data_IF_759436713537
#
_entry.id   IF_759436713537
#
_cell.length_a   1.000
_cell.length_b   1.000
_cell.length_c   1.000
_cell.angle_alpha   90.00
_cell.angle_beta   90.00
_cell.angle_gamma   90.00
#
_symmetry.space_group_name_H-M   'P 1'
#
loop_
_entity.id
_entity.type
_entity.pdbx_description
1 polymer ?
#
# COMPACT_ATOMS: atom_id res chain seq x y z
N UNK A 1 -6.16 -10.41 -7.33
CA UNK A 1 -6.20 -8.72 -7.32
C UNK A 1 -4.58 -8.25 -6.86
N UNK A 2 -4.33 -7.69 -7.61
CA UNK A 2 -3.08 -6.80 -7.22
C UNK A 2 -3.22 -5.87 -6.15
N UNK A 3 -3.07 -5.20 -5.12
CA UNK A 3 -3.39 -4.27 -4.30
C UNK A 3 -2.68 -2.79 -4.48
N UNK A 4 -3.17 -1.91 -4.81
CA UNK A 4 -2.81 -0.99 -5.42
C UNK A 4 -3.09 -0.01 -4.69
N UNK A 5 -1.72 1.18 -5.10
CA UNK A 5 -1.55 2.28 -4.02
C UNK A 5 -1.71 3.93 -5.08
N UNK A 6 -2.51 4.93 -4.87
CA UNK A 6 -2.81 5.93 -5.79
C UNK A 6 -1.94 7.01 -5.05
N UNK A 7 -1.41 7.86 -5.72
CA UNK A 7 -0.28 8.41 -5.40
C UNK A 7 -1.07 10.01 -6.16
N UNK A 8 -1.14 10.51 -4.89
CA UNK A 8 -2.04 12.14 -5.25
C UNK A 8 -1.18 12.96 -4.54
N UNK A 9 -1.26 14.46 -4.86
CA UNK A 9 -0.57 15.74 -4.23
C UNK A 9 -1.10 16.78 -4.88
N UNK A 10 -1.06 17.53 -4.47
CA UNK A 10 -1.36 18.99 -5.19
C UNK A 10 -0.35 19.32 -6.70
N UNK A 11 -0.80 20.58 -7.23
CA UNK A 11 0.51 20.75 -8.34
C UNK A 11 2.00 21.05 -7.91
N UNK A 12 3.05 21.04 -8.55
CA UNK A 12 4.04 20.95 -8.34
C UNK A 12 4.75 20.56 -6.76
N UNK A 13 4.16 19.90 -6.09
CA UNK A 13 4.73 18.90 -4.81
C UNK A 13 5.57 17.40 -5.21
N UNK A 14 6.34 17.69 -6.49
CA UNK A 14 6.79 16.27 -7.27
C UNK A 14 6.12 14.60 -7.12
N UNK A 15 5.05 15.10 -7.72
CA UNK A 15 3.93 13.43 -7.65
C UNK A 15 4.36 13.19 -9.26
N UNK A 16 4.59 13.65 -10.61
CA UNK A 16 5.38 13.52 -11.47
C UNK A 16 6.84 12.96 -11.62
N UNK A 17 8.01 13.56 -10.46
CA UNK A 17 9.23 13.08 -10.52
C UNK A 17 8.88 11.79 -9.57
N UNK A 18 8.72 11.50 -8.65
CA UNK A 18 8.26 10.45 -7.72
C UNK A 18 7.78 9.38 -8.99
N UNK A 19 6.62 9.38 -9.39
CA UNK A 19 6.17 8.76 -10.71
C UNK A 19 7.07 8.25 -12.08
N UNK A 20 7.89 9.00 -12.21
CA UNK A 20 8.58 8.41 -13.38
C UNK A 20 10.14 7.80 -12.07
N UNK A 21 10.35 7.94 -11.15
CA UNK A 21 11.07 6.90 -10.35
C UNK A 21 10.78 5.94 -10.54
N UNK A 22 9.33 5.97 -10.37
CA UNK A 22 8.55 4.60 -10.40
C UNK A 22 8.37 3.35 -11.54
N UNK A 23 8.65 4.33 -12.67
CA UNK A 23 8.10 3.58 -13.91
C UNK A 23 9.59 3.42 -14.38
N UNK A 24 10.51 4.15 -14.09
CA UNK A 24 11.56 3.97 -14.90
C UNK A 24 12.49 2.65 -14.38
N UNK A 25 11.84 2.45 -13.33
CA UNK A 25 12.77 0.95 -12.80
C UNK A 25 12.47 -0.13 -13.42
N UNK A 26 13.52 -1.01 -14.24
CA UNK A 26 13.05 -1.93 -14.96
C UNK A 26 12.99 -3.46 -14.06
N UNK A 27 11.79 -3.05 -14.42
CA UNK A 27 10.92 -4.20 -13.63
C UNK A 27 11.59 -5.79 -14.86
N UNK A 28 12.00 -6.80 -14.86
CA UNK A 28 12.37 -7.50 -15.83
C UNK A 28 10.33 -8.09 -16.35
N UNK A 29 9.93 -7.61 -17.41
CA UNK A 29 8.49 -7.83 -17.70
C UNK A 29 8.01 -9.17 -17.81
N UNK A 30 9.46 -10.19 -17.93
CA UNK A 30 9.75 -12.00 -18.24
C UNK A 30 8.81 -12.08 -16.74
N UNK A 31 9.12 -11.82 -16.22
CA UNK A 31 8.98 -12.38 -14.52
C UNK A 31 7.41 -11.80 -13.85
N UNK A 32 6.65 -10.95 -14.64
CA UNK A 32 5.41 -11.09 -14.23
C UNK A 32 4.52 -10.49 -15.21
N UNK A 33 3.84 -12.07 -16.20
CA UNK A 33 3.22 -11.84 -17.01
C UNK A 33 1.86 -11.31 -16.99
N UNK A 34 1.61 -10.88 -16.30
CA UNK A 34 0.05 -10.25 -16.43
C UNK A 34 0.27 -8.59 -15.69
N UNK A 35 1.37 -8.23 -15.71
CA UNK A 35 1.71 -6.78 -15.38
C UNK A 35 1.44 -5.85 -16.95
N UNK A 36 0.11 -5.63 -16.84
CA UNK A 36 -0.68 -4.65 -17.68
C UNK A 36 0.31 -3.29 -17.98
N UNK A 37 0.93 -3.14 -18.84
CA UNK A 37 1.60 -1.65 -19.08
C UNK A 37 0.41 -0.65 -19.48
N UNK A 38 -0.47 -0.53 -18.19
CA UNK A 38 -1.29 0.94 -18.54
C UNK A 38 -0.57 2.45 -18.04
N UNK A 39 -1.01 3.27 -19.01
CA UNK A 39 -0.84 4.31 -18.79
C UNK A 39 -0.97 5.09 -17.53
N UNK A 40 -0.38 5.75 -16.61
CA UNK A 40 -0.16 5.45 -15.13
C UNK A 40 -0.24 4.51 -14.11
N UNK A 41 0.17 3.62 -14.17
CA UNK A 41 0.65 2.07 -13.51
C UNK A 41 1.96 1.80 -13.73
N UNK A 42 2.44 2.51 -12.22
CA UNK A 42 3.72 1.54 -12.15
C UNK A 42 4.07 0.83 -11.48
N UNK A 43 5.25 -0.14 -11.55
CA UNK A 43 4.92 -1.60 -10.57
C UNK A 43 6.43 -1.50 -10.71
N UNK A 44 6.55 -1.81 -9.28
CA UNK A 44 7.96 -1.94 -8.36
C UNK A 44 7.97 -3.27 -7.44
N UNK A 45 9.30 -3.61 -7.37
CA UNK A 45 9.69 -4.88 -6.61
C UNK A 45 9.71 -4.85 -5.28
N UNK A 46 8.68 -5.05 -4.22
CA UNK A 46 9.01 -5.22 -2.91
C UNK A 46 10.27 -5.74 -2.38
N UNK A 47 11.24 -4.69 -1.81
CA UNK A 47 12.64 -5.00 -1.22
C UNK A 47 12.50 -5.92 -0.32
N UNK A 48 12.98 -7.32 -0.72
CA UNK A 48 13.46 -8.31 0.66
C UNK A 48 14.31 -9.18 1.11
N UNK A 49 15.06 -8.66 1.55
CA UNK A 49 16.71 -9.36 1.46
C UNK A 49 16.13 -11.00 1.46
N UNK A 50 15.40 -11.45 2.06
CA UNK A 50 14.95 -12.85 2.16
C UNK A 50 15.31 -13.81 0.79
N UNK A 51 14.47 -12.90 0.06
CA UNK A 51 14.61 -13.53 -1.49
C UNK A 51 16.27 -13.69 -1.78
N UNK A 52 17.20 -12.68 -1.33
CA UNK A 52 18.51 -12.74 -2.20
C UNK A 52 18.82 -14.06 -1.50
N UNK A 53 19.37 -14.64 -0.21
CA UNK A 53 19.15 -15.29 0.68
C UNK A 53 18.50 -16.64 -0.16
N UNK A 54 17.44 -16.76 -0.26
CA UNK A 54 16.94 -18.30 -1.01
C UNK A 54 17.54 -18.45 -2.16
N UNK A 55 17.71 -17.12 -2.99
CA UNK A 55 18.20 -17.30 -4.13
C UNK A 55 19.98 -18.11 -4.76
N UNK A 56 20.63 -17.28 -3.43
CA UNK A 56 22.02 -17.80 -3.25
C UNK A 56 21.49 -19.12 -2.55
N UNK A 57 20.74 -19.77 -1.90
CA UNK A 57 20.89 -21.25 -1.47
C UNK A 57 20.25 -21.86 -2.42
N UNK A 58 19.08 -21.83 -3.25
CA UNK A 58 18.51 -22.96 -4.38
C UNK A 58 19.21 -22.76 -5.70
N UNK A 59 19.38 -21.76 -6.11
CA UNK A 59 20.50 -21.73 -7.22
C UNK A 59 19.31 -21.59 -8.12
N UNK A 60 18.38 -21.12 -8.24
CA UNK A 60 16.91 -21.57 -9.17
C UNK A 60 16.85 -20.77 -10.76
N UNK A 61 16.46 -21.63 -11.38
CA UNK A 61 16.61 -21.35 -12.77
C UNK A 61 15.67 -20.15 -13.21
N UNK A 62 14.49 -19.86 -12.13
CA UNK A 62 13.43 -18.64 -12.42
C UNK A 62 13.32 -18.19 -10.60
N UNK A 63 13.42 -16.58 -10.70
CA UNK A 63 13.68 -16.09 -9.44
C UNK A 63 12.82 -14.89 -9.97
N UNK A 64 11.30 -15.20 -8.88
CA UNK A 64 9.62 -14.28 -9.10
C UNK A 64 9.77 -13.20 -7.92
N UNK A 65 10.64 -11.94 -7.55
CA UNK A 65 10.56 -11.30 -5.96
C UNK A 65 8.56 -11.03 -6.24
N UNK A 66 8.28 -10.81 -5.15
CA UNK A 66 6.93 -9.94 -5.28
C UNK A 66 6.73 -8.45 -6.23
N UNK A 67 5.43 -8.22 -6.50
CA UNK A 67 5.81 -6.78 -7.23
C UNK A 67 4.48 -6.01 -6.39
N UNK A 68 4.25 -4.81 -6.33
CA UNK A 68 3.38 -3.60 -5.95
C UNK A 68 3.32 -2.72 -7.29
N UNK A 69 1.99 -2.44 -7.38
CA UNK A 69 1.81 -1.15 -8.04
C UNK A 69 1.59 0.14 -7.05
N UNK A 70 1.97 1.09 -8.19
CA UNK A 70 1.04 2.86 -7.65
C UNK A 70 0.22 3.05 -9.27
N UNK A 71 -0.47 3.77 -8.98
CA UNK A 71 -1.38 4.51 -9.94
C UNK A 71 -1.18 6.31 -9.67
N UNK A 72 -0.57 6.66 -10.72
CA UNK A 72 -0.84 7.84 -10.85
C UNK A 72 -2.26 8.55 -10.95
N UNK A 73 -2.44 9.24 -10.02
CA UNK A 73 -4.13 9.47 -10.10
C UNK A 73 -3.79 11.79 -10.00
N UNK A 74 -3.99 11.79 -11.12
CA UNK A 74 -4.61 13.25 -11.61
C UNK A 74 -4.47 14.32 -10.86
N UNK A 75 -3.18 15.08 -10.80
CA UNK A 75 -3.57 15.84 -9.66
C UNK A 75 -5.14 16.80 -9.39
N UNK A 76 -5.44 17.09 -7.93
CA UNK A 76 -6.75 18.00 -7.65
C UNK A 76 -6.60 18.89 -7.94
N UNK A 77 -7.71 19.57 -8.35
CA UNK A 77 -7.94 20.98 -8.58
C UNK A 77 -8.69 21.22 -7.85
N UNK A 78 -8.67 22.48 -6.30
CA UNK A 78 -9.44 22.68 -5.65
C UNK A 78 -10.40 23.08 -6.17
N UNK A 79 -11.78 22.66 -5.34
CA UNK A 79 -13.17 22.29 -6.34
C UNK A 79 -13.79 21.24 -6.85
N UNK A 80 -12.84 20.01 -6.80
CA UNK A 80 -13.08 19.02 -7.22
C UNK A 80 -14.36 17.84 -6.57
N UNK A 81 -14.86 18.64 -5.97
CA UNK A 81 -15.96 17.63 -5.61
C UNK A 81 -17.22 18.23 -5.81
N UNK A 82 -17.12 20.04 -6.06
CA UNK A 82 -18.34 20.61 -7.15
C UNK A 82 -18.11 20.83 -8.43
N UNK A 83 -17.25 19.92 -8.62
CA UNK A 83 -16.98 20.35 -10.46
C UNK A 83 -16.97 19.34 -11.19
N UNK A 84 -17.53 19.99 -12.60
CA UNK A 84 -17.76 18.85 -13.60
C UNK A 84 -16.63 18.64 -14.20
N UNK A 85 -16.64 17.12 -14.57
CA UNK A 85 -15.43 16.67 -15.36
C UNK A 85 -14.11 15.86 -14.41
N UNK A 86 -13.10 16.88 -14.22
CA UNK A 86 -11.42 16.31 -13.86
C UNK A 86 -11.88 16.27 -11.99
N UNK A 87 -12.65 16.53 -11.80
CA UNK A 87 -12.52 16.15 -9.81
C UNK A 87 -13.44 14.93 -10.08
N UNK A 88 -14.42 14.92 -10.39
CA UNK A 88 -14.73 13.36 -10.28
C UNK A 88 -14.20 12.14 -10.84
N UNK A 89 -13.33 12.45 -12.10
CA UNK A 89 -12.72 11.51 -12.25
C UNK A 89 -10.84 10.92 -11.15
N UNK A 90 -10.84 12.56 -10.86
CA UNK A 90 -9.99 11.94 -9.75
C UNK A 90 -10.22 11.00 -8.81
N UNK A 91 -11.90 11.77 -7.93
CA UNK A 91 -12.33 11.14 -7.05
C UNK A 91 -12.53 9.31 -7.12
N UNK A 92 -12.97 9.06 -8.66
CA UNK A 92 -13.11 7.68 -9.11
C UNK A 92 -12.15 7.29 -9.13
N UNK A 93 -10.92 7.60 -9.17
CA UNK A 93 -9.59 7.17 -9.02
C UNK A 93 -9.31 6.37 -8.11
N UNK A 94 -9.25 7.07 -7.22
CA UNK A 94 -9.10 7.22 -5.38
C UNK A 94 -9.58 5.82 -5.28
N UNK A 95 -11.23 5.87 -5.51
CA UNK A 95 -12.39 4.78 -5.25
C UNK A 95 -11.16 2.97 -5.48
N UNK A 96 -10.78 3.39 -6.98
CA UNK A 96 -10.40 2.12 -7.08
C UNK A 96 -8.75 1.64 -6.86
N UNK A 97 -8.35 2.68 -5.82
CA UNK A 97 -6.57 1.82 -5.39
C UNK A 97 -6.99 1.45 -3.83
N UNK A 98 -6.29 0.96 -3.39
CA UNK A 98 -6.87 0.10 -1.85
C UNK A 98 -5.88 1.05 -0.64
N UNK A 99 -5.00 2.15 -1.02
CA UNK A 99 -4.10 2.96 -0.34
C UNK A 99 -3.98 4.26 -0.99
N UNK A 100 -3.79 5.25 -0.12
CA UNK A 100 -3.35 6.43 -0.64
C UNK A 100 -1.90 6.80 -0.18
N UNK A 101 -1.22 7.28 -1.37
CA UNK A 101 -0.17 8.34 -1.08
C UNK A 101 -0.25 9.56 -1.75
N UNK A 102 -0.18 10.38 -0.23
CA UNK A 102 0.18 11.65 -0.54
C UNK A 102 1.23 12.22 -0.58
N UNK A 103 1.69 13.17 -1.97
CA UNK A 103 3.00 13.67 -2.28
C UNK A 103 2.50 14.87 -1.40
N UNK A 104 3.47 15.32 -0.27
CA UNK A 104 3.48 17.17 0.33
C UNK A 104 4.72 17.16 0.35
N UNK A 105 4.67 18.52 -0.34
CA UNK A 105 6.00 18.99 -0.17
C UNK A 105 6.56 19.79 1.16
N UNK A 106 7.67 19.35 1.61
CA UNK A 106 8.44 20.23 2.52
C UNK A 106 9.90 20.68 2.22
N UNK A 107 10.11 21.20 1.01
CA UNK A 107 11.44 22.05 1.00
C UNK A 107 11.20 23.53 0.40
N UNK A 108 12.05 24.38 0.45
CA UNK A 108 11.71 25.45 -0.26
C UNK A 108 12.74 25.27 -1.52
N UNK A 109 12.10 26.16 -2.65
CA UNK A 109 12.79 26.07 -3.90
C UNK A 109 11.88 27.51 -4.44
N UNK A 110 13.50 28.25 -4.75
CA UNK A 110 12.52 29.83 -5.18
C UNK A 110 12.04 29.90 -6.76
N UNK A 111 12.56 28.70 -7.57
CA UNK A 111 12.33 28.61 -8.88
C UNK A 111 10.84 27.95 -9.02
N UNK A 112 10.47 27.52 -8.16
CA UNK A 112 9.13 26.28 -8.13
C UNK A 112 7.87 27.04 -7.53
N UNK A 113 7.17 27.42 -8.26
CA UNK A 113 5.80 28.41 -7.80
C UNK A 113 5.39 27.44 -7.19
N UNK A 114 4.89 27.68 -5.96
CA UNK A 114 3.52 27.12 -4.95
C UNK A 114 2.33 27.35 -5.40
N UNK A 115 1.29 26.48 -5.39
CA UNK A 115 0.11 27.23 -5.86
C UNK A 115 -0.51 28.06 -5.08
N UNK A 116 -0.08 28.57 -3.74
CA UNK A 116 -0.61 29.40 -3.01
C UNK A 116 0.15 30.37 -2.48
N UNK A 117 1.31 30.26 -3.12
CA UNK A 117 2.42 31.38 -3.05
C UNK A 117 3.26 30.83 -1.66
N UNK A 118 3.05 30.26 -0.84
CA UNK A 118 3.44 29.76 0.76
C UNK A 118 3.16 28.49 0.78
N UNK A 119 4.63 27.79 1.04
CA UNK A 119 4.75 26.27 1.59
C UNK A 119 3.98 26.55 2.96
N UNK A 120 3.03 25.60 3.02
CA UNK A 120 2.34 25.03 4.32
C UNK A 120 1.85 23.44 4.15
N UNK A 121 2.42 22.47 4.48
CA UNK A 121 2.58 21.01 4.18
C UNK A 121 1.28 20.80 4.71
N UNK A 122 0.63 21.39 5.77
CA UNK A 122 -0.53 20.90 6.85
C UNK A 122 -1.90 21.81 5.79
N UNK A 123 -1.99 22.98 5.31
CA UNK A 123 -2.96 23.18 4.56
C UNK A 123 -3.06 22.31 3.13
N UNK A 124 -2.02 22.23 2.68
CA UNK A 124 -1.76 21.19 1.66
C UNK A 124 -2.41 20.01 1.88
N UNK A 125 -2.40 19.16 2.90
CA UNK A 125 -3.31 17.60 3.64
C UNK A 125 -4.54 18.03 3.96
N UNK A 126 -4.90 19.37 4.55
CA UNK A 126 -6.17 19.47 5.35
C UNK A 126 -7.05 19.81 3.40
N UNK A 127 -6.70 20.33 2.60
CA UNK A 127 -6.79 20.54 0.77
C UNK A 127 -7.98 19.72 0.61
N UNK A 128 -6.99 18.32 0.32
CA UNK A 128 -7.16 16.98 -0.10
C UNK A 128 -7.55 16.27 0.81
N UNK A 129 -7.76 16.22 2.11
CA UNK A 129 -8.49 15.34 2.85
C UNK A 129 -9.73 16.14 2.51
N UNK A 130 -10.12 17.55 2.90
CA UNK A 130 -11.54 18.54 3.30
C UNK A 130 -11.94 17.70 1.32
N UNK A 131 -11.93 17.58 0.42
CA UNK A 131 -12.05 17.25 -0.71
C UNK A 131 -12.64 15.45 -0.70
N UNK A 132 -11.92 15.10 -0.06
CA UNK A 132 -12.38 13.84 0.07
C UNK A 132 -13.23 13.25 1.02
N UNK A 133 -13.72 14.21 2.00
CA UNK A 133 -15.01 14.48 3.09
C UNK A 133 -15.69 14.69 2.51
N UNK A 134 -16.28 15.72 1.72
CA UNK A 134 -16.71 16.45 0.74
C UNK A 134 -17.59 15.58 0.54
N UNK A 135 -16.81 14.72 -1.00
CA UNK A 135 -17.30 13.07 -1.52
C UNK A 135 -17.80 12.95 -0.51
N UNK A 136 -17.23 11.79 0.42
CA UNK A 136 -18.15 10.83 1.16
C UNK A 136 -19.05 11.64 1.84
N UNK A 137 -19.62 12.74 2.17
CA UNK A 137 -20.90 13.02 2.77
C UNK A 137 -21.68 13.57 2.05
N UNK A 138 -21.48 13.20 0.55
CA UNK A 138 -22.51 13.09 -0.57
C UNK A 138 -22.91 12.02 -0.81
N UNK A 139 -21.87 10.91 -0.47
CA UNK A 139 -22.44 9.21 -0.63
C UNK A 139 -23.30 9.20 0.57
N UNK A 140 -22.76 9.40 1.77
CA UNK A 140 -23.65 9.27 3.00
C UNK A 140 -24.94 9.88 3.14
N UNK A 141 -25.05 11.16 2.89
CA UNK A 141 -26.50 12.15 3.13
C UNK A 141 -27.91 11.61 1.71
N UNK A 142 -26.98 10.45 0.06
CA UNK A 142 -28.01 10.48 -0.24
C UNK A 142 -28.45 8.73 0.03
N UNK A 143 -27.55 8.09 0.98
CA UNK A 143 -28.03 7.22 1.42
C UNK A 143 -28.54 7.34 2.45
N UNK A 144 -28.22 7.85 3.37
CA UNK A 144 -29.37 8.20 4.82
C UNK A 144 -30.59 8.71 4.54
N UNK A 145 -30.72 9.40 3.23
CA UNK A 145 -31.98 9.39 2.73
C UNK A 145 -32.89 8.68 2.32
N UNK A 146 -32.12 7.73 1.65
CA UNK A 146 -32.84 5.94 1.48
C UNK A 146 -32.95 5.39 2.29
N UNK A 147 -32.19 4.86 3.32
CA UNK A 147 -32.41 4.31 4.11
C UNK A 147 -32.91 4.21 5.49
N UNK A 148 -32.94 5.51 5.85
CA UNK A 148 -33.57 6.11 6.69
C UNK A 148 -35.00 6.10 6.95
N UNK A 149 -35.67 6.44 5.69
CA UNK A 149 -37.57 6.29 5.49
C UNK A 149 -37.95 4.38 5.12
N UNK A 150 -36.90 3.92 4.48
CA UNK A 150 -37.10 2.45 4.70
C UNK A 150 -36.92 2.02 6.51
N UNK A 151 -35.48 1.99 7.34
CA UNK A 151 -35.98 2.04 8.31
C UNK A 151 -36.72 1.63 9.58
N UNK A 152 -37.13 3.31 9.37
CA UNK A 152 -38.71 3.26 9.82
C UNK A 152 -40.00 3.08 9.74
N UNK A 153 -39.87 2.28 8.35
CA UNK A 153 -41.26 1.59 7.79
C UNK A 153 -41.21 0.25 7.97
N UNK A 154 -39.80 -0.33 7.63
CA UNK A 154 -39.58 -1.82 7.80
C UNK A 154 -39.34 -2.41 9.17
N UNK A 155 -38.88 -1.70 10.06
CA UNK A 155 -37.85 -1.63 11.52
C UNK A 155 -37.09 -3.39 11.20
N UNK A 156 -36.26 -2.74 10.29
CA UNK A 156 -35.45 -4.04 9.86
C UNK A 156 -34.87 -3.48 11.10
N UNK A 157 -33.58 -4.66 11.44
CA UNK A 157 -32.34 -4.32 12.12
C UNK A 157 -31.44 -3.80 11.52
N UNK A 158 -30.90 -4.66 9.99
CA UNK A 158 -29.92 -4.12 10.00
C UNK A 158 -29.87 -2.53 8.74
N UNK A 159 -31.23 -2.28 8.25
CA UNK A 159 -31.31 -1.07 8.07
C UNK A 159 -31.15 -0.16 9.06
N UNK A 160 -31.48 -0.20 10.17
CA UNK A 160 -31.61 0.46 11.49
C UNK A 160 -30.21 0.67 11.33
N UNK A 161 -29.13 0.14 11.37
CA UNK A 161 -27.44 -0.19 12.27
C UNK A 161 -26.92 0.36 10.97
N UNK A 162 -27.53 0.18 9.60
CA UNK A 162 -26.56 1.04 8.88
C UNK A 162 -27.05 2.53 9.12
N UNK A 163 -27.96 3.11 9.27
CA UNK A 163 -28.49 4.23 9.92
C UNK A 163 -27.59 4.61 10.83
N UNK A 164 -27.41 4.37 11.89
CA UNK A 164 -26.25 4.22 13.18
C UNK A 164 -25.08 4.72 12.68
N UNK A 165 -24.27 3.43 11.85
CA UNK A 165 -23.22 4.02 11.44
C UNK A 165 -22.91 4.43 10.32
N UNK A 166 -23.86 4.96 9.20
CA UNK A 166 -23.70 6.22 8.49
C UNK A 166 -24.11 7.57 9.13
N UNK A 167 -24.54 7.86 10.06
CA UNK A 167 -24.97 8.83 10.81
C UNK A 167 -23.47 9.13 11.91
N UNK A 168 -22.80 7.82 12.32
CA UNK A 168 -21.25 7.95 12.78
C UNK A 168 -20.59 8.59 12.21
N UNK A 169 -20.25 8.17 11.36
CA UNK A 169 -19.75 8.54 9.73
C UNK A 169 -19.67 9.82 9.49
N UNK A 170 -20.94 10.22 9.37
CA UNK A 170 -21.44 11.38 8.82
C UNK A 170 -20.57 12.59 10.03
N UNK A 171 -21.59 12.59 11.21
CA UNK A 171 -20.60 12.94 12.71
C UNK A 171 -19.15 13.50 12.15
N UNK A 172 -18.29 12.34 12.55
CA UNK A 172 -16.95 12.35 11.88
C UNK A 172 -16.39 13.25 10.93
N UNK A 173 -16.78 13.02 9.65
CA UNK A 173 -16.75 14.04 8.74
C UNK A 173 -16.79 15.43 9.03
N UNK A 174 -17.75 15.65 9.42
CA UNK A 174 -18.07 17.50 9.57
C UNK A 174 -17.18 17.87 10.99
N UNK A 175 -17.19 17.04 11.26
CA UNK A 175 -15.61 17.25 12.33
C UNK A 175 -14.77 17.40 12.02
N UNK A 176 -14.25 17.55 10.75
CA UNK A 176 -12.84 16.66 10.25
C UNK A 176 -12.04 16.00 10.70
N UNK A 177 -12.78 14.74 11.11
CA UNK A 177 -12.35 13.49 11.22
C UNK A 177 -12.59 12.33 10.09
N UNK A 178 -11.58 11.79 9.21
CA UNK A 178 -11.65 10.99 8.12
C UNK A 178 -12.15 10.01 9.10
N UNK A 179 -13.01 9.12 8.16
CA UNK A 179 -13.67 7.34 8.18
C UNK A 179 -12.43 6.49 9.12
N UNK A 180 -11.31 6.44 8.24
CA UNK A 180 -10.63 5.43 9.06
C UNK A 180 -10.02 5.83 10.24
N UNK A 181 -10.06 6.88 10.94
CA UNK A 181 -9.85 7.33 12.87
C UNK A 181 -11.50 6.52 13.57
N UNK A 182 -12.58 6.43 12.74
CA UNK A 182 -12.95 5.33 13.77
C UNK A 182 -13.25 4.13 14.30
N UNK A 183 -13.29 4.17 15.70
CA UNK A 183 -13.35 2.35 15.84
C UNK A 183 -14.71 2.16 15.58
N UNK A 184 -14.64 1.28 14.41
CA UNK A 184 -15.64 0.43 14.08
C UNK A 184 -15.72 -0.84 14.47
N UNK A 185 -16.53 -1.65 15.13
CA UNK A 185 -16.97 -2.92 14.99
C UNK A 185 -16.48 -3.59 13.46
N UNK A 186 -16.30 -4.80 13.43
CA UNK A 186 -16.18 -5.98 12.55
C UNK A 186 -17.77 -5.65 11.51
N UNK A 187 -18.81 -5.70 12.40
CA UNK A 187 -19.93 -5.72 12.10
C UNK A 187 -20.46 -4.13 11.44
N UNK A 188 -19.88 -3.24 11.82
CA UNK A 188 -20.28 -1.41 11.62
C UNK A 188 -19.00 -1.71 10.08
N UNK A 189 -17.56 -2.14 10.43
CA UNK A 189 -16.71 -2.25 8.84
C UNK A 189 -17.67 -3.05 7.93
N UNK A 190 -18.15 -4.14 8.15
CA UNK A 190 -18.80 -5.17 7.29
C UNK A 190 -20.13 -3.89 6.39
N UNK A 191 -20.65 -3.03 6.84
CA UNK A 191 -21.97 -2.30 6.28
C UNK A 191 -21.37 -1.45 5.51
N UNK A 192 -20.45 -0.42 5.95
CA UNK A 192 -19.54 0.64 5.21
C UNK A 192 -18.53 0.25 3.80
N UNK A 193 -17.62 -1.38 3.76
CA UNK A 193 -17.12 -1.63 3.15
C UNK A 193 -18.00 -1.85 1.32
N UNK A 194 -19.42 -1.80 1.52
CA UNK A 194 -19.86 -1.56 -0.07
C UNK A 194 -19.21 -0.15 -0.65
N UNK A 195 -19.21 0.94 0.78
CA UNK A 195 -19.73 2.37 -0.08
C UNK A 195 -18.26 2.91 -0.67
N UNK A 196 -17.11 2.02 -0.60
CA UNK A 196 -15.69 2.42 -0.59
C UNK A 196 -15.47 3.74 -0.43
N UNK A 197 -16.00 3.85 0.53
CA UNK A 197 -15.51 5.49 1.23
C UNK A 197 -13.97 5.99 0.83
N UNK A 198 -13.79 7.15 0.70
CA UNK A 198 -11.96 7.67 0.49
C UNK A 198 -11.76 8.09 1.33
N UNK A 199 -12.06 8.69 2.35
CA UNK A 199 -11.81 9.00 3.50
C UNK A 199 -11.75 7.31 4.40
N UNK A 200 -12.28 6.34 4.81
CA UNK A 200 -11.54 4.96 5.33
C UNK A 200 -10.31 4.49 5.06
N UNK A 201 -9.81 4.56 3.61
CA UNK A 201 -8.60 4.01 2.99
C UNK A 201 -7.48 4.50 3.53
N UNK A 202 -6.38 3.89 3.75
CA UNK A 202 -5.46 3.87 4.73
C UNK A 202 -4.35 5.12 4.09
N UNK A 203 -3.86 6.03 4.50
CA UNK A 203 -2.59 6.95 3.95
C UNK A 203 -1.61 6.95 4.53
N UNK A 204 -0.50 7.13 3.45
CA UNK A 204 0.73 7.35 3.73
C UNK A 204 1.12 8.98 3.64
N UNK A 205 1.53 9.79 3.93
CA UNK A 205 2.38 11.26 3.85
C UNK A 205 3.12 11.52 3.27
N UNK A 206 3.84 11.60 1.82
CA UNK A 206 4.97 11.48 1.44
C UNK A 206 5.40 12.96 1.38
N UNK A 207 6.67 12.56 2.27
CA UNK A 207 7.43 14.30 2.58
C UNK A 207 8.54 14.64 1.74
N UNK A 208 8.22 15.49 0.43
CA UNK A 208 9.04 15.48 -0.55
C UNK A 208 10.10 16.59 0.09
N UNK A 209 11.39 15.63 0.16
CA UNK A 209 12.32 17.07 0.56
C UNK A 209 13.33 17.27 -0.41
N UNK A 210 14.65 18.48 -0.40
CA UNK A 210 15.97 18.68 -1.04
C UNK A 210 16.73 17.52 -0.60
N UNK A 211 17.44 17.29 -1.62
CA UNK A 211 18.73 16.17 -1.61
C UNK A 211 19.40 16.73 -0.72
N UNK A 212 19.88 17.77 -0.48
CA UNK A 212 20.98 18.16 0.71
C UNK A 212 20.50 18.02 2.36
N UNK A 213 19.00 17.76 2.49
CA UNK A 213 18.13 17.08 3.59
C UNK A 213 18.37 15.73 3.73
N UNK A 214 18.66 14.42 2.57
CA UNK A 214 18.86 13.08 2.77
C UNK A 214 19.82 13.02 3.64
N UNK A 215 19.65 11.73 4.62
CA UNK A 215 20.19 10.99 5.78
C UNK A 215 20.29 12.82 6.81
N UNK A 216 19.95 13.71 7.36
CA UNK A 216 20.11 14.95 7.98
C UNK A 216 18.63 15.12 9.02
N UNK A 217 18.88 15.70 9.98
CA UNK A 217 17.45 15.90 10.79
C UNK A 217 16.01 15.97 10.18
N UNK A 218 15.16 16.00 10.23
CA UNK A 218 14.07 16.28 9.84
C UNK A 218 14.03 17.79 9.64
N UNK A 219 13.51 17.95 8.90
CA UNK A 219 13.32 19.71 9.05
C UNK A 219 11.82 20.26 9.29
N UNK A 220 11.71 21.12 9.54
CA UNK A 220 10.35 21.55 9.90
C UNK A 220 9.09 21.41 9.51
N UNK A 221 8.78 21.35 8.83
CA UNK A 221 8.14 21.19 7.39
C UNK A 221 7.79 19.40 7.80
N UNK A 222 8.59 18.42 7.28
CA UNK A 222 8.80 17.14 8.21
C UNK A 222 8.27 17.24 9.37
N UNK A 223 8.71 17.80 10.13
CA UNK A 223 8.45 17.31 11.79
C UNK A 223 6.60 17.58 12.15
N UNK A 224 6.18 18.67 11.71
CA UNK A 224 5.15 19.35 11.41
C UNK A 224 3.81 17.77 10.49
N UNK A 225 4.50 17.16 9.35
CA UNK A 225 3.58 16.36 9.14
C UNK A 225 3.95 14.86 9.78
N UNK A 226 4.73 14.79 10.22
CA UNK A 226 4.93 13.96 11.36
C UNK A 226 3.74 14.02 12.20
N UNK A 227 3.60 15.43 12.85
CA UNK A 227 2.84 15.56 14.09
C UNK A 227 1.31 15.50 13.63
N UNK A 228 0.91 16.18 12.76
CA UNK A 228 -0.37 15.81 11.82
C UNK A 228 -0.59 13.92 11.69
N UNK A 229 0.56 13.18 10.83
CA UNK A 229 0.39 12.21 10.63
C UNK A 229 -0.24 11.40 12.06
N UNK A 230 0.14 11.74 13.00
CA UNK A 230 0.29 10.78 13.94
C UNK A 230 -1.24 10.75 15.01
N UNK A 231 -1.83 12.57 14.77
CA UNK A 231 -3.09 12.14 14.89
C UNK A 231 -4.15 11.64 14.18
N UNK A 232 -3.81 11.18 13.63
CA UNK A 232 -4.82 10.08 12.63
C UNK A 232 -3.93 9.03 12.18
N UNK A 233 -3.17 8.61 13.03
CA UNK A 233 -1.95 7.53 13.05
C UNK A 233 -2.17 6.86 11.61
N UNK A 234 -1.61 7.43 10.47
CA UNK A 234 -1.05 7.42 9.67
C UNK A 234 0.64 7.13 9.93
N UNK A 235 1.16 6.73 8.58
CA UNK A 235 2.49 6.50 8.15
C UNK A 235 3.07 8.04 7.46
N UNK A 236 4.28 7.90 7.43
CA UNK A 236 5.11 8.98 6.89
C UNK A 236 6.28 8.54 6.50
N UNK A 237 6.95 9.13 5.25
CA UNK A 237 7.83 8.42 4.74
C UNK A 237 8.43 10.18 4.00
N UNK A 238 9.79 10.51 4.51
CA UNK A 238 10.50 11.21 3.84
C UNK A 238 11.58 11.19 2.61
N UNK A 239 11.25 11.47 1.02
CA UNK A 239 12.18 10.98 0.41
C UNK A 239 12.24 12.01 -0.55
N UNK A 240 13.89 12.35 -1.47
CA UNK A 240 13.87 13.25 -2.38
C UNK A 240 13.33 12.72 -3.68
N UNK A 241 12.58 13.45 -3.85
CA UNK A 241 11.69 12.41 -5.40
C UNK A 241 12.80 12.56 -6.53
N UNK A 242 13.24 13.87 -6.85
CA UNK A 242 14.28 13.62 -7.68
C UNK A 242 15.58 12.85 -7.30
N UNK A 243 15.89 12.61 -6.37
CA UNK A 243 17.18 11.90 -6.16
C UNK A 243 16.77 10.09 -6.28
N UNK A 244 14.95 9.88 -6.23
CA UNK A 244 14.65 8.55 -6.37
C UNK A 244 14.39 8.72 -7.61
N UNK A 245 14.11 9.44 -8.58
CA UNK A 245 14.38 9.57 -10.13
C UNK A 245 15.72 9.36 -11.04
N UNK A 246 16.47 9.68 -10.22
CA UNK A 246 17.86 10.08 -10.59
C UNK A 246 18.72 8.41 -10.25
N UNK A 247 18.11 7.74 -9.01
CA UNK A 247 18.76 6.18 -7.99
C UNK A 247 17.94 5.31 -9.30
N UNK A 248 17.07 5.48 -10.11
CA UNK A 248 15.80 4.59 -10.78
C UNK A 248 16.46 4.31 -12.54
N UNK A 249 17.62 5.18 -12.63
CA UNK A 249 18.26 5.09 -13.99
C UNK A 249 19.70 4.44 -13.61
N UNK A 250 20.12 3.94 -12.84
CA UNK A 250 21.44 3.23 -12.29
C UNK A 250 21.27 1.99 -12.38
N UNK A 251 23.24 1.21 -12.15
CA UNK A 251 22.85 -0.12 -11.68
C UNK A 251 22.85 -0.28 -10.63
N UNK A 252 22.74 -1.49 -10.18
CA UNK A 252 22.37 -1.88 -8.44
C UNK A 252 23.61 -1.48 -7.75
N UNK A 253 25.08 -1.23 -8.62
CA UNK A 253 26.18 -1.21 -8.08
C UNK A 253 26.21 0.51 -7.76
N UNK A 254 25.93 1.05 -8.55
CA UNK A 254 26.33 2.69 -8.78
C UNK A 254 25.05 3.15 -7.41
N UNK A 255 24.22 2.78 -7.78
CA UNK A 255 22.94 2.70 -6.96
C UNK A 255 22.92 2.65 -5.73
N UNK A 256 24.15 1.54 -5.24
CA UNK A 256 24.52 1.52 -3.93
C UNK A 256 25.84 2.65 -3.45
N UNK A 257 26.37 2.74 -4.77
CA UNK A 257 27.62 3.73 -4.36
C UNK A 257 27.17 5.28 -3.89
N UNK A 258 26.08 5.80 -4.88
CA UNK A 258 25.18 7.16 -4.56
C UNK A 258 24.32 6.56 -3.35
N UNK A 259 23.73 6.01 -2.87
CA UNK A 259 23.16 5.98 -1.20
C UNK A 259 24.34 5.86 0.04
N UNK A 260 25.36 5.63 -0.48
CA UNK A 260 26.62 5.65 0.65
C UNK A 260 26.88 6.51 0.31
N UNK A 261 27.28 7.65 -0.43
CA UNK A 261 27.49 8.84 -0.89
C UNK A 261 26.50 10.21 0.05
N UNK A 262 24.96 9.63 -0.29
CA UNK A 262 24.59 10.62 0.15
C UNK A 262 23.94 10.07 2.34
N UNK A 263 24.80 9.06 2.26
CA UNK A 263 24.80 8.41 3.84
C UNK A 263 23.44 8.04 4.50
N UNK A 264 22.75 6.91 3.34
CA UNK A 264 21.22 6.32 3.66
C UNK A 264 21.71 5.51 3.18
N UNK A 265 21.02 3.82 4.12
CA UNK A 265 21.23 2.63 4.01
C UNK A 265 20.19 2.10 2.74
N UNK A 266 19.00 2.93 2.51
CA UNK A 266 18.05 2.24 1.77
C UNK A 266 17.27 3.39 0.85
N UNK A 267 16.96 3.14 -0.49
CA UNK A 267 16.10 4.60 -0.95
C UNK A 267 14.86 4.58 -0.27
N UNK A 268 14.18 6.10 -0.53
CA UNK A 268 13.45 6.56 -0.37
C UNK A 268 12.05 5.78 -0.61
N UNK A 269 12.17 5.33 -2.14
CA UNK A 269 11.33 4.32 -2.66
C UNK A 269 10.77 3.27 -1.86
N UNK A 270 12.20 2.73 -1.73
CA UNK A 270 11.93 0.72 -0.90
C UNK A 270 11.33 1.35 0.30
N UNK A 271 11.85 2.65 1.14
CA UNK A 271 11.04 3.24 2.27
C UNK A 271 9.68 2.88 2.20
N UNK A 272 9.15 3.50 1.36
CA UNK A 272 7.80 3.93 0.62
C UNK A 272 7.06 2.63 0.41
N UNK A 273 7.62 1.52 -0.48
CA UNK A 273 6.75 0.40 -0.73
C UNK A 273 6.73 -0.75 0.41
N UNK A 274 7.83 -0.52 1.30
CA UNK A 274 8.00 -0.98 2.77
C UNK A 274 6.56 -0.40 3.38
N UNK A 275 6.55 1.07 3.47
CA UNK A 275 6.00 1.17 4.29
C UNK A 275 4.15 1.33 3.94
N UNK A 276 3.71 0.68 2.55
CA UNK A 276 2.36 1.08 1.80
C UNK A 276 2.18 -1.07 2.18
N UNK A 277 3.29 -1.88 2.40
CA UNK A 277 2.93 -3.06 2.06
C UNK A 277 2.41 -3.33 4.22
N UNK A 278 3.02 -2.65 5.08
CA UNK A 278 2.71 -2.64 5.90
C UNK A 278 1.22 -2.29 6.49
N UNK A 279 1.22 -0.93 5.99
CA UNK A 279 -0.26 -0.04 6.55
C UNK A 279 -1.46 -0.56 5.81
N UNK A 280 -1.23 -1.62 4.55
CA UNK A 280 -2.20 -2.28 4.12
C UNK A 280 -2.46 -4.08 4.87
N UNK A 281 -1.43 -3.94 6.18
CA UNK A 281 -1.58 -5.47 6.55
C UNK A 281 -1.15 -6.69 5.73
N UNK A 282 -0.14 -6.69 4.78
CA UNK A 282 0.57 -7.71 3.47
C UNK A 282 1.67 -8.03 4.24
N UNK A 283 1.68 -9.14 3.77
CA UNK A 283 3.13 -10.11 4.41
C UNK A 283 3.29 -11.29 3.18
N UNK A 284 4.59 -11.79 3.15
CA UNK A 284 5.35 -12.92 2.08
C UNK A 284 5.37 -13.73 2.90
N UNK A 285 5.19 -14.65 1.47
CA UNK A 285 5.57 -15.88 1.65
C UNK A 285 6.10 -17.20 1.02
N UNK A 286 7.19 -17.60 1.00
CA UNK A 286 7.97 -17.77 -0.23
C UNK A 286 7.55 -19.77 -0.64
N UNK A 287 7.53 -19.84 -2.11
CA UNK A 287 7.97 -21.42 -2.58
C UNK A 287 9.31 -21.40 -3.12
N UNK A 288 10.10 -22.59 -2.77
CA UNK A 288 11.07 -22.29 -3.05
C UNK A 288 11.49 -24.22 -3.92
N UNK A 289 12.62 -23.81 -4.79
CA UNK A 289 12.93 -24.80 -5.62
C UNK A 289 13.87 -24.81 -6.61
N UNK A 290 14.55 -25.66 -7.45
CA UNK A 290 15.55 -25.46 -7.88
C UNK A 290 14.95 -24.51 -9.76
N UNK A 291 13.70 -25.27 -9.85
CA UNK A 291 13.16 -24.69 -10.97
C UNK A 291 12.97 -23.01 -10.45
N UNK A 292 11.96 -22.90 -9.31
CA UNK A 292 11.98 -21.37 -9.36
C UNK A 292 11.68 -21.76 -7.46
N UNK A 293 12.59 -20.22 -7.36
CA UNK A 293 12.52 -19.76 -5.92
C UNK A 293 11.27 -18.46 -6.38
N UNK A 294 10.28 -18.06 -5.55
CA UNK A 294 9.41 -16.88 -5.57
C UNK A 294 8.85 -16.64 -4.75
N UNK A 295 8.43 -15.36 -4.20
CA UNK A 295 7.44 -14.35 -2.85
C UNK A 295 6.21 -14.02 -3.31
N UNK A 296 5.38 -14.85 -2.35
CA UNK A 296 4.06 -14.56 -2.78
C UNK A 296 3.02 -13.56 -1.47
N UNK A 297 2.60 -12.63 -2.21
CA UNK A 297 2.31 -11.50 -0.81
C UNK A 297 0.22 -12.19 -0.45
N UNK A 298 0.48 -12.18 0.51
CA UNK A 298 -0.70 -12.24 1.57
C UNK A 298 -1.04 -11.37 1.84
N UNK A 299 -2.29 -11.39 2.51
CA UNK A 299 -3.13 -10.13 3.42
C UNK A 299 -2.94 -10.78 5.05
N UNK A 300 -2.28 -10.39 6.07
CA UNK A 300 -2.28 -10.95 7.33
C UNK A 300 -3.44 -11.58 7.94
N UNK A 301 -3.73 -12.57 8.41
CA UNK A 301 -4.57 -13.36 8.72
C UNK A 301 -5.66 -14.35 7.93
N UNK A 302 -4.82 -14.59 6.40
CA UNK A 302 -5.20 -15.30 5.67
C UNK A 302 -4.42 -17.02 6.07
N UNK A 303 -5.65 -17.92 6.15
CA UNK A 303 -5.33 -19.54 6.16
C UNK A 303 -4.23 -19.92 5.31
N UNK A 304 -3.98 -20.81 5.59
CA UNK A 304 -3.03 -21.54 4.15
C UNK A 304 -3.85 -21.92 3.11
N UNK A 305 -5.41 -22.45 3.29
CA UNK A 305 -6.08 -22.83 1.88
C UNK A 305 -6.14 -21.47 1.39
N UNK A 306 -6.63 -20.54 1.96
CA UNK A 306 -6.61 -18.99 1.37
C UNK A 306 -5.07 -18.59 0.86
N UNK A 307 -4.47 -18.84 1.08
CA UNK A 307 -3.09 -18.50 0.47
C UNK A 307 -2.54 -19.38 -0.44
N UNK A 308 -3.03 -20.89 -0.62
CA UNK A 308 -2.63 -21.56 -1.83
C UNK A 308 -3.21 -21.39 -2.83
N UNK A 309 -4.75 -20.49 -2.67
CA UNK A 309 -5.37 -19.53 -3.79
C UNK A 309 -4.93 -18.77 -4.59
N UNK A 310 -4.29 -18.07 -3.63
CA UNK A 310 -3.02 -16.89 -4.16
C UNK A 310 -2.30 -17.41 -5.74
N UNK A 311 -2.02 -18.62 -5.58
CA UNK A 311 -0.96 -19.46 -6.04
C UNK A 311 -1.90 -19.57 -7.92
N UNK A 312 -2.90 -20.73 -7.32
CA UNK A 312 -4.07 -21.00 -8.14
C UNK A 312 -5.67 -21.21 -7.46
N UNK A 313 -6.56 -20.96 -8.29
CA UNK A 313 -7.89 -21.54 -7.54
C UNK A 313 -7.99 -23.26 -7.38
N UNK A 314 -7.58 -23.64 -7.94
CA UNK A 314 -7.28 -25.42 -8.13
C UNK A 314 -6.54 -25.39 -6.85
N UNK A 315 -5.25 -25.26 -6.17
CA UNK A 315 -4.98 -25.31 -5.20
C UNK A 315 -5.72 -24.50 -4.24
N UNK A 316 -6.05 -24.16 -4.06
CA UNK A 316 -7.73 -23.59 -2.83
C UNK A 316 -8.50 -24.55 -2.77
N UNK A 317 -9.12 -25.32 -4.45
CA UNK A 317 -10.36 -26.03 -4.25
C UNK A 317 -9.93 -27.43 -3.74
N UNK A 318 -8.77 -27.41 -4.19
CA UNK A 318 -8.21 -29.34 -4.10
C UNK A 318 -7.30 -29.20 -2.64
N UNK A 319 -7.25 -28.39 -1.82
CA UNK A 319 -6.29 -28.32 -0.55
C UNK A 319 -6.29 -29.29 -0.05
N UNK A 320 -5.16 -30.15 0.56
CA UNK A 320 -5.15 -31.20 1.29
C UNK A 320 -4.43 -30.70 2.73
N UNK A 321 -2.77 -30.13 2.70
CA UNK A 321 -2.36 -29.87 3.70
C UNK A 321 -0.88 -29.08 2.77
N UNK A 322 -0.53 -28.11 3.96
CA UNK A 322 0.57 -27.42 3.56
C UNK A 322 2.32 -28.19 4.60
N UNK A 323 2.95 -28.04 3.75
CA UNK A 323 4.59 -28.79 4.58
C UNK A 323 4.79 -26.78 4.83
N UNK A 324 4.91 -26.59 5.92
CA UNK A 324 5.46 -25.10 6.02
C UNK A 324 6.77 -25.65 7.29
N UNK A 325 7.77 -24.28 6.42
CA UNK A 325 9.18 -24.03 7.55
C UNK A 325 9.49 -22.36 7.47
N UNK A 326 9.96 -22.12 8.64
CA UNK A 326 9.91 -20.90 8.84
C UNK A 326 11.32 -20.32 8.02
N UNK A 327 11.12 -19.12 7.41
CA UNK A 327 12.13 -18.52 6.80
C UNK A 327 13.71 -18.72 7.88
N UNK A 328 13.45 -18.38 9.49
CA UNK A 328 14.44 -18.59 10.12
C UNK A 328 15.13 -19.79 9.99
N UNK A 329 14.44 -21.01 10.17
CA UNK A 329 14.79 -22.19 10.48
C UNK A 329 15.56 -22.72 9.23
N UNK A 330 15.11 -22.52 8.24
CA UNK A 330 15.99 -22.77 7.18
C UNK A 330 17.33 -22.04 6.91
N UNK A 331 17.44 -20.72 7.79
CA UNK A 331 18.43 -20.42 7.49
C UNK A 331 19.68 -21.00 8.32
N UNK A 332 19.44 -21.09 9.61
CA UNK A 332 19.62 -21.99 10.98
C UNK A 332 20.39 -23.11 10.61
N UNK A 333 19.36 -23.99 10.24
CA UNK A 333 19.78 -25.56 9.53
C UNK A 333 20.64 -25.43 7.97
N UNK A 334 20.25 -24.57 7.52
CA UNK A 334 21.09 -24.82 5.91
C UNK A 334 20.38 -25.48 4.68
N UNK A 335 19.49 -26.23 5.57
CA UNK A 335 18.58 -27.15 4.41
C UNK A 335 17.51 -27.36 4.33
N UNK A 336 16.65 -27.58 3.41
CA UNK A 336 15.30 -28.24 4.41
C UNK A 336 15.07 -29.83 5.06
N UNK A 337 16.60 -30.28 4.22
CA UNK A 337 16.25 -31.73 4.87
C UNK A 337 16.63 -31.70 6.43
N UNK A 338 17.63 -30.89 6.73
CA UNK A 338 17.98 -30.56 8.47
C UNK A 338 16.88 -30.27 9.07
N UNK A 339 16.31 -29.10 8.38
CA UNK A 339 15.14 -28.90 9.18
C UNK A 339 13.65 -29.90 9.35
N UNK A 340 13.66 -30.51 8.29
CA UNK A 340 13.03 -31.85 8.78
C UNK A 340 13.42 -32.87 9.91
N UNK A 341 14.90 -32.84 9.35
CA UNK A 341 15.25 -34.18 10.53
C UNK A 341 15.95 -33.82 11.89
N UNK A 342 15.42 -32.34 12.05
CA UNK A 342 15.02 -31.53 13.34
C UNK A 342 13.81 -31.40 14.00
N UNK A 343 12.87 -31.75 12.88
CA UNK A 343 11.19 -31.85 13.64
C UNK A 343 11.00 -30.49 13.50
N UNK A 344 11.81 -29.56 13.08
CA UNK A 344 11.16 -28.30 12.49
C UNK A 344 9.98 -28.03 11.38
N UNK A 345 10.01 -28.80 10.29
CA UNK A 345 9.11 -28.36 9.12
C UNK A 345 7.75 -29.43 9.91
N UNK A 346 7.02 -28.22 9.60
CA UNK A 346 5.32 -28.58 10.17
C UNK A 346 4.27 -29.09 9.26
N UNK A 347 3.20 -29.94 9.05
CA UNK A 347 2.18 -30.71 8.47
C UNK A 347 1.01 -29.40 8.76
N UNK A 348 0.53 -28.76 7.91
CA UNK A 348 -0.32 -27.63 8.65
C UNK A 348 -1.54 -28.07 7.77
N UNK A 349 -2.86 -27.60 8.17
CA UNK A 349 -4.17 -28.05 7.88
C UNK A 349 -4.41 -26.27 7.58
N UNK A 350 -5.58 -26.58 6.72
CA UNK A 350 -6.46 -25.45 5.93
C UNK A 350 -6.95 -24.41 6.79
N UNK A 351 -6.95 -24.48 8.10
CA UNK A 351 -6.99 -23.29 8.82
C UNK A 351 -5.62 -22.77 9.46
N UNK A 352 -4.78 -22.97 9.49
CA UNK A 352 -3.27 -22.51 9.66
C UNK A 352 -3.16 -21.49 9.46
N UNK A 353 -3.16 -20.13 10.40
CA UNK A 353 -2.91 -18.73 9.94
C UNK A 353 -1.52 -18.64 9.75
N UNK A 354 -1.31 -18.33 7.76
CA UNK A 354 0.33 -17.66 7.74
C UNK A 354 1.09 -16.95 7.95
N UNK A 355 1.99 -16.61 8.31
CA UNK A 355 3.13 -16.36 9.14
C UNK A 355 4.00 -15.27 7.52
N UNK A 356 4.22 -13.98 7.77
CA UNK A 356 5.30 -13.99 7.41
C UNK A 356 7.09 -14.78 7.45
N UNK A 357 7.40 -14.83 6.27
CA UNK A 357 8.50 -15.48 6.03
C UNK A 357 8.28 -17.23 6.08
N UNK A 358 7.02 -17.92 5.94
CA UNK A 358 6.81 -19.37 5.74
C UNK A 358 7.32 -19.67 4.77
N UNK A 359 8.04 -20.74 4.52
CA UNK A 359 8.31 -21.56 3.41
C UNK A 359 7.17 -22.32 3.17
N UNK A 360 6.45 -22.74 2.18
CA UNK A 360 5.55 -23.39 2.09
C UNK A 360 5.58 -24.72 0.92
N UNK A 361 4.84 -25.29 0.90
CA UNK A 361 4.71 -26.67 -0.30
C UNK A 361 3.57 -27.13 0.11
N UNK A 362 2.43 -27.24 -0.81
CA UNK A 362 1.26 -26.70 -1.00
C UNK A 362 0.69 -28.49 -1.73
N UNK A 363 0.11 -29.25 -0.73
CA UNK A 363 -0.01 -30.29 -0.68
C UNK A 363 -1.80 -30.72 -1.43
N UNK A 364 -2.67 -30.38 -3.08
CA UNK A 364 -3.52 -30.64 -3.69
C UNK A 364 -3.95 -31.95 -4.11
N UNK A 365 -5.17 -31.61 -4.42
CA UNK A 365 -5.82 -33.04 -5.51
C UNK A 365 -6.93 -32.56 -6.17
N UNK A 366 -6.80 -32.36 -7.59
CA UNK A 366 -7.70 -31.94 -8.45
C UNK A 366 -8.36 -32.78 -9.20
#
# INVERSE_FOLDING_TARGET
MSLTAGIVGLPNVGKSTLFNAITNQKILAENYPFATIEPNVGVVTVPDERMNKLKEMYEPERFIPTAYEFTDIAGLVKGASKGEGLGNKFLSHIREVDAIVEVVRCFDDGKIIHVDGVIDPIRDIETINLELAIADLDVINNRLERVSKKARTTKNKDDMLEVEVLEKCKKSLEENKPIRQLNLTEEEKKIIKSYSFLTQKPIIYLANIKESELGEQDNEHVLKVKEYATKENAKVVSLCAKVEEELSELSEEDKKEMLEGLGIETSGLDKLVMATYDILGLATYFTVGKDEVRAWTFKKGMNAKECAGIIHTDFEKGFIRAEVISYEDLINYGSELKVKEAGKARLEGKDYLMQDGDICHFRFNV
#
